data_IF_759331545899
#
_entry.id   IF_759331545899
#
_cell.length_a   1.000
_cell.length_b   1.000
_cell.length_c   1.000
_cell.angle_alpha   90.00
_cell.angle_beta   90.00
_cell.angle_gamma   90.00
#
_symmetry.space_group_name_H-M   'P 1'
#
loop_
_entity.id
_entity.type
_entity.pdbx_description
1 polymer ?
#
# COMPACT_ATOMS: atom_id res chain seq x y z
N UNK A 1 5.70 30.10 17.60
CA UNK A 1 5.38 29.71 16.43
C UNK A 1 5.83 28.01 16.78
N UNK A 2 4.72 27.31 16.29
CA UNK A 2 5.12 26.02 16.22
C UNK A 2 6.06 25.51 15.41
N UNK A 3 7.07 24.80 15.51
CA UNK A 3 8.15 24.71 14.39
C UNK A 3 7.87 23.66 13.41
N UNK A 4 8.19 24.00 12.00
CA UNK A 4 7.84 23.13 10.90
C UNK A 4 7.66 21.83 11.25
N UNK A 5 6.91 21.30 11.36
CA UNK A 5 7.05 19.17 11.10
C UNK A 5 7.83 18.85 9.96
N UNK A 6 8.74 18.27 10.33
CA UNK A 6 9.65 17.38 9.61
C UNK A 6 8.96 15.91 9.10
N UNK A 7 8.32 15.95 7.68
CA UNK A 7 7.69 14.27 7.22
C UNK A 7 8.70 13.31 6.41
N UNK A 8 9.19 12.67 7.26
CA UNK A 8 10.19 11.66 6.15
C UNK A 8 9.55 10.87 5.62
N UNK A 9 9.73 10.51 4.02
CA UNK A 9 9.23 9.92 3.02
C UNK A 9 10.68 9.08 2.75
N UNK A 10 9.94 7.50 2.99
CA UNK A 10 10.80 6.32 2.04
C UNK A 10 10.24 5.78 0.77
N UNK A 11 11.14 4.90 0.29
CA UNK A 11 10.66 4.35 -0.96
C UNK A 11 9.88 5.21 -2.00
N UNK A 12 10.25 6.37 -2.59
CA UNK A 12 10.31 7.70 -3.53
C UNK A 12 9.90 7.27 -4.71
N UNK A 13 10.94 5.95 -5.19
CA UNK A 13 10.99 5.23 -6.59
C UNK A 13 9.82 5.03 -6.80
N UNK A 14 8.79 4.38 -5.71
CA UNK A 14 7.63 3.57 -6.37
C UNK A 14 6.73 3.93 -6.38
N UNK A 15 5.37 3.66 -6.43
CA UNK A 15 4.28 3.50 -7.34
C UNK A 15 3.87 4.51 -5.99
N UNK A 16 3.34 4.64 -4.82
CA UNK A 16 2.56 5.42 -3.73
C UNK A 16 3.91 6.13 -3.23
N UNK A 17 4.79 6.01 -2.96
CA UNK A 17 5.70 7.32 -2.99
C UNK A 17 6.12 8.31 -3.65
N UNK A 18 6.18 8.44 -4.54
CA UNK A 18 6.34 8.83 -5.90
C UNK A 18 5.00 10.30 -5.75
N UNK A 19 3.60 9.09 -5.31
CA UNK A 19 2.62 9.74 -5.29
C UNK A 19 2.49 10.83 -3.77
N UNK A 20 3.12 10.60 -2.70
CA UNK A 20 2.99 10.87 -1.62
C UNK A 20 4.24 12.10 -1.33
N UNK A 21 4.86 12.02 -2.21
CA UNK A 21 5.49 13.03 -2.15
C UNK A 21 5.18 14.49 -2.84
N UNK A 22 4.13 14.54 -4.10
CA UNK A 22 2.96 15.43 -4.31
C UNK A 22 1.98 15.82 -3.47
N UNK A 23 1.41 14.39 -2.94
CA UNK A 23 0.24 14.99 -1.95
C UNK A 23 0.28 15.37 -0.71
N UNK A 24 1.98 15.64 -0.20
CA UNK A 24 2.00 15.50 1.07
C UNK A 24 2.76 17.37 0.77
N UNK A 25 3.34 18.31 -0.29
CA UNK A 25 3.32 19.61 0.20
C UNK A 25 2.52 19.98 0.51
N UNK A 26 3.51 21.41 0.97
CA UNK A 26 2.29 22.14 1.94
C UNK A 26 2.19 21.85 3.08
N UNK A 27 2.43 20.57 3.59
CA UNK A 27 1.82 20.05 5.03
C UNK A 27 3.21 20.28 6.02
N UNK A 28 4.45 20.49 5.58
CA UNK A 28 5.93 21.13 6.17
C UNK A 28 7.02 20.81 5.47
N UNK A 29 7.88 20.14 5.90
CA UNK A 29 9.31 19.66 5.56
C UNK A 29 9.18 18.37 5.27
N UNK A 30 8.56 18.03 3.92
CA UNK A 30 9.11 16.79 3.26
C UNK A 30 10.24 16.44 2.87
N UNK A 31 10.92 15.70 3.23
CA UNK A 31 12.50 14.87 3.41
C UNK A 31 12.19 13.42 2.67
N UNK A 32 12.07 13.94 1.40
CA UNK A 32 13.07 12.26 0.42
C UNK A 32 13.89 11.35 0.74
N UNK A 33 13.60 9.95 1.06
CA UNK A 33 15.36 9.62 0.67
C UNK A 33 14.88 8.38 -0.76
N UNK A 34 15.60 8.29 -1.49
CA UNK A 34 15.66 7.30 -2.38
C UNK A 34 16.81 6.17 -1.96
N UNK A 35 16.62 5.47 -2.78
CA UNK A 35 17.67 4.37 -2.47
C UNK A 35 19.25 4.62 -2.85
N UNK A 36 19.37 5.62 -3.40
CA UNK A 36 20.95 6.06 -3.72
C UNK A 36 21.50 7.10 -2.50
N UNK A 37 19.96 7.59 -1.69
CA UNK A 37 20.48 8.35 -0.37
C UNK A 37 20.40 7.52 0.73
N UNK A 38 19.89 6.26 0.62
CA UNK A 38 19.69 5.36 1.78
C UNK A 38 19.16 4.20 1.15
N UNK A 39 20.70 3.24 1.53
CA UNK A 39 19.56 1.84 1.57
C UNK A 39 18.87 1.33 2.14
N UNK A 40 17.51 0.75 2.31
CA UNK A 40 16.83 0.41 3.16
C UNK A 40 17.42 -0.86 4.39
N UNK A 41 18.30 -1.63 3.32
CA UNK A 41 18.90 -2.75 3.82
C UNK A 41 19.80 -2.47 4.79
N UNK A 42 20.65 -1.51 5.28
CA UNK A 42 21.73 -1.03 5.80
C UNK A 42 20.32 -0.56 7.50
N UNK A 43 20.17 -1.58 8.25
CA UNK A 43 19.46 -1.22 9.30
C UNK A 43 20.50 0.27 10.58
N UNK A 44 21.33 0.24 9.92
CA UNK A 44 22.53 1.24 11.23
C UNK A 44 22.38 2.48 10.24
N UNK A 45 22.30 2.73 9.27
CA UNK A 45 21.85 4.18 8.14
C UNK A 45 20.76 4.30 8.90
N UNK A 46 19.33 3.41 8.46
CA UNK A 46 18.41 3.76 8.61
C UNK A 46 18.25 4.52 10.36
N UNK A 47 18.70 4.23 11.29
CA UNK A 47 18.70 4.37 12.49
C UNK A 47 19.51 5.97 12.50
N UNK A 48 20.41 5.81 11.98
CA UNK A 48 21.03 7.14 12.09
C UNK A 48 20.65 8.39 10.96
N UNK A 49 19.92 7.82 10.19
CA UNK A 49 19.25 9.13 9.32
C UNK A 49 18.07 9.52 9.90
N UNK A 50 17.34 8.72 10.68
CA UNK A 50 15.91 9.04 11.53
C UNK A 50 16.44 9.96 12.82
N UNK A 51 17.82 9.66 13.20
CA UNK A 51 17.74 10.28 14.35
C UNK A 51 18.29 11.75 14.21
N UNK A 52 19.33 11.89 13.04
CA UNK A 52 19.93 13.01 12.42
C UNK A 52 18.62 13.97 12.08
N UNK A 53 17.14 13.46 11.49
CA UNK A 53 16.44 14.23 10.48
C UNK A 53 15.32 14.44 11.77
N UNK A 54 15.24 13.63 12.89
CA UNK A 54 14.43 14.20 13.99
C UNK A 54 13.10 14.37 13.22
N UNK A 55 12.32 13.57 12.53
CA UNK A 55 11.11 13.40 11.44
C UNK A 55 9.88 13.82 12.71
N UNK A 56 8.77 14.66 12.52
CA UNK A 56 7.48 14.41 13.33
C UNK A 56 6.73 13.24 12.95
N UNK A 57 7.03 13.24 11.31
CA UNK A 57 6.35 11.91 10.82
C UNK A 57 6.85 11.54 10.48
N UNK A 58 6.95 9.67 10.20
CA UNK A 58 7.73 8.77 8.97
C UNK A 58 6.97 8.21 8.48
N UNK A 59 6.34 8.58 7.28
CA UNK A 59 5.49 7.44 6.21
C UNK A 59 6.95 6.91 5.21
N UNK A 60 6.38 5.62 5.81
CA UNK A 60 7.31 4.43 5.05
C UNK A 60 6.35 3.41 3.74
N UNK A 61 6.10 3.72 2.33
CA UNK A 61 5.64 2.73 1.45
C UNK A 61 6.54 2.00 1.08
N UNK A 62 8.17 1.60 1.37
CA UNK A 62 8.51 1.16 0.97
C UNK A 62 8.76 -0.23 1.43
N UNK A 63 8.97 -0.64 0.54
CA UNK A 63 8.70 -2.42 1.11
C UNK A 63 9.55 -3.58 -0.48
N UNK A 64 10.06 -4.88 0.11
CA UNK A 64 9.77 -5.87 -0.99
C UNK A 64 8.35 -6.32 -1.81
N UNK A 65 8.04 -5.97 -2.79
CA UNK A 65 6.76 -5.67 -3.40
C UNK A 65 6.50 -7.25 -4.79
N UNK A 66 7.77 -7.64 -4.99
CA UNK A 66 8.26 -8.52 -5.97
C UNK A 66 7.21 -10.35 -5.50
N UNK A 67 6.22 -10.23 -5.02
CA UNK A 67 5.20 -11.14 -4.40
C UNK A 67 5.83 -12.75 -5.05
N UNK A 68 5.90 -13.43 -6.04
CA UNK A 68 6.45 -14.30 -6.56
C UNK A 68 7.76 -14.57 -6.14
N UNK A 69 8.61 -13.54 -6.48
CA UNK A 69 10.04 -13.59 -6.02
C UNK A 69 10.28 -13.92 -4.58
N UNK A 70 9.38 -13.27 -3.31
CA UNK A 70 9.72 -13.28 -2.00
C UNK A 70 9.83 -15.12 -1.55
N UNK A 71 9.01 -15.84 -2.15
CA UNK A 71 9.43 -17.32 -2.27
C UNK A 71 10.68 -17.76 -2.30
N UNK A 72 11.42 -17.09 -2.96
CA UNK A 72 12.71 -17.72 -3.01
C UNK A 72 14.01 -16.68 -2.25
N UNK A 73 13.26 -15.33 -2.29
CA UNK A 73 13.78 -13.93 -1.66
C UNK A 73 13.93 -13.81 -0.39
N UNK A 74 13.62 -15.11 0.47
CA UNK A 74 12.37 -14.62 1.67
C UNK A 74 13.65 -13.42 2.87
N UNK A 75 15.03 -13.68 2.77
CA UNK A 75 15.35 -12.98 3.69
C UNK A 75 15.59 -11.48 3.25
N UNK A 76 15.25 -10.96 2.07
CA UNK A 76 15.40 -9.53 1.82
C UNK A 76 13.97 -9.16 1.65
N UNK A 77 13.10 -10.42 1.42
CA UNK A 77 11.55 -9.76 1.73
C UNK A 77 11.50 -9.42 3.22
N UNK A 78 11.74 -10.30 4.20
CA UNK A 78 11.98 -9.95 5.68
C UNK A 78 12.62 -8.71 6.30
N UNK A 79 14.01 -8.67 5.70
CA UNK A 79 14.95 -7.11 5.96
C UNK A 79 13.48 -5.93 5.31
N UNK A 80 12.74 -5.72 4.30
CA UNK A 80 12.32 -4.59 3.84
C UNK A 80 11.14 -4.34 4.43
N UNK A 81 10.33 -5.82 4.23
CA UNK A 81 9.10 -6.15 4.70
C UNK A 81 8.36 -5.98 6.14
N UNK A 82 9.53 -6.20 7.24
CA UNK A 82 10.01 -6.65 8.52
C UNK A 82 10.64 -5.77 9.55
N UNK A 83 11.87 -6.08 8.82
CA UNK A 83 13.04 -4.93 10.09
C UNK A 83 13.10 -4.19 9.54
N UNK A 84 13.24 -3.43 8.56
CA UNK A 84 12.85 -2.01 8.40
C UNK A 84 11.94 -1.20 9.00
N UNK A 85 10.53 -1.82 8.71
CA UNK A 85 9.50 -1.15 9.44
C UNK A 85 9.45 -0.97 11.05
N UNK A 86 10.01 -1.96 11.43
CA UNK A 86 10.42 -2.26 13.27
C UNK A 86 11.41 -1.04 13.72
N UNK A 87 12.87 -0.98 12.78
CA UNK A 87 13.67 0.02 12.69
C UNK A 87 12.96 1.27 12.81
N UNK A 88 11.97 2.02 12.07
CA UNK A 88 11.33 2.71 11.94
C UNK A 88 10.70 3.14 13.44
N UNK A 89 9.48 2.42 13.36
CA UNK A 89 8.84 1.95 14.89
C UNK A 89 9.65 1.92 16.16
N UNK A 90 10.73 1.24 16.32
CA UNK A 90 11.89 1.73 17.60
C UNK A 90 11.88 3.00 17.56
N UNK A 91 12.50 3.72 16.08
CA UNK A 91 12.84 4.99 16.30
C UNK A 91 11.64 6.05 16.88
N UNK A 92 10.90 5.77 15.92
CA UNK A 92 9.15 6.77 16.26
C UNK A 92 9.35 7.20 17.80
N UNK A 93 8.79 5.64 18.60
CA UNK A 93 8.51 5.04 19.69
C UNK A 93 9.97 6.04 20.71
N UNK A 94 10.94 6.18 20.40
CA UNK A 94 12.45 7.02 21.14
C UNK A 94 11.76 8.49 20.43
N UNK A 95 12.04 8.85 19.51
CA UNK A 95 11.29 10.69 19.73
C UNK A 95 10.10 11.00 19.31
N UNK A 96 9.20 10.14 19.96
CA UNK A 96 7.54 10.31 20.04
C UNK A 96 7.15 10.74 18.28
N UNK A 97 8.07 10.36 17.26
CA UNK A 97 7.12 10.69 16.28
C UNK A 97 5.98 9.85 15.72
N UNK A 98 5.31 9.55 15.05
CA UNK A 98 4.55 8.96 14.66
C UNK A 98 4.88 7.93 12.84
N UNK A 99 4.24 7.12 13.18
CA UNK A 99 4.61 6.09 11.50
C UNK A 99 3.56 6.03 10.97
N UNK A 100 3.64 6.40 9.66
CA UNK A 100 2.51 5.85 8.90
C UNK A 100 2.94 4.79 7.79
N UNK A 101 2.67 3.10 7.81
CA UNK A 101 3.16 2.23 7.43
C UNK A 101 2.34 1.76 6.37
N UNK A 102 2.48 1.16 5.30
CA UNK A 102 1.91 0.39 4.20
C UNK A 102 1.85 -1.05 4.73
N UNK A 103 0.95 -2.10 4.41
CA UNK A 103 0.55 -3.33 4.56
C UNK A 103 -0.44 -3.79 3.64
N UNK A 104 -0.65 -5.06 3.33
CA UNK A 104 -1.14 -5.98 2.37
C UNK A 104 -2.43 -6.80 3.05
N UNK A 105 -3.22 -6.91 1.64
CA UNK A 105 -4.57 -7.69 1.93
C UNK A 105 -3.87 -9.30 2.16
N UNK A 106 -2.77 -9.54 1.65
CA UNK A 106 -1.91 -10.93 1.74
C UNK A 106 -1.53 -11.18 2.81
N UNK A 107 -1.91 -10.74 4.00
CA UNK A 107 -2.10 -11.17 5.67
C UNK A 107 -3.05 -11.91 5.78
N UNK A 108 -4.17 -12.14 4.77
CA UNK A 108 -5.11 -12.87 5.14
C UNK A 108 -5.10 -14.14 3.82
N UNK A 109 -6.14 -15.19 4.38
CA UNK A 109 -5.80 -16.93 3.43
C UNK A 109 -6.97 -16.48 2.38
N UNK A 110 -7.58 -15.74 2.30
CA UNK A 110 -8.80 -15.45 1.21
C UNK A 110 -9.93 -16.11 1.20
N UNK A 111 -9.93 -17.32 2.47
CA UNK A 111 -10.70 -18.20 2.03
C UNK A 111 -12.00 -17.31 2.89
N UNK A 112 -12.57 -16.22 3.42
CA UNK A 112 -13.55 -15.72 4.24
C UNK A 112 -14.37 -15.60 3.03
N UNK A 113 -15.76 -15.73 3.07
CA UNK A 113 -17.05 -14.92 2.59
C UNK A 113 -17.46 -13.27 2.62
N UNK A 114 -17.45 -12.33 2.23
CA UNK A 114 -17.67 -11.58 2.44
C UNK A 114 -15.82 -10.53 2.51
N UNK A 115 -16.46 -8.90 3.36
CA UNK A 115 -15.27 -8.47 3.81
C UNK A 115 -14.69 -8.98 4.77
N UNK A 116 -13.32 -8.63 4.96
CA UNK A 116 -12.82 -8.83 6.18
C UNK A 116 -12.89 -7.52 6.67
N UNK A 117 -12.38 -7.66 8.05
CA UNK A 117 -12.51 -6.31 8.77
C UNK A 117 -11.42 -6.42 9.74
N UNK A 118 -10.71 -5.48 9.96
CA UNK A 118 -9.01 -5.45 10.76
C UNK A 118 -8.86 -6.29 12.08
N UNK A 119 -9.87 -6.63 12.85
CA UNK A 119 -9.88 -7.68 13.77
C UNK A 119 -10.18 -9.43 13.32
N UNK A 120 -10.31 -9.49 11.90
CA UNK A 120 -10.25 -10.62 11.47
C UNK A 120 -8.94 -11.36 11.77
N UNK A 121 -8.90 -12.53 11.97
CA UNK A 121 -7.74 -13.64 11.88
C UNK A 121 -6.59 -13.48 10.43
N UNK A 122 -5.12 -13.38 11.16
CA UNK A 122 -4.67 -13.04 9.98
C UNK A 122 -4.16 -14.73 9.68
N UNK A 123 -3.76 -15.36 8.12
CA UNK A 123 -3.24 -16.19 7.79
C UNK A 123 -2.64 -16.44 6.69
N UNK A 124 -0.91 -15.36 6.43
CA UNK A 124 -0.86 -15.10 5.13
C UNK A 124 -0.66 -16.82 4.79
N UNK A 125 -0.57 -17.14 2.83
CA UNK A 125 -0.46 -17.62 2.54
C UNK A 125 0.87 -17.78 1.82
N UNK A 126 1.62 -17.32 1.52
CA UNK A 126 3.06 -16.69 0.64
C UNK A 126 4.05 -15.94 1.47
N UNK A 127 5.18 -16.07 1.09
CA UNK A 127 6.24 -15.21 1.74
C UNK A 127 5.55 -13.60 2.12
N UNK A 128 5.37 -13.19 1.14
CA UNK A 128 5.35 -11.83 1.13
C UNK A 128 4.44 -11.77 2.05
N UNK A 129 3.21 -12.15 2.07
CA UNK A 129 1.71 -11.83 3.02
C UNK A 129 2.49 -12.18 4.56
N UNK A 130 3.27 -13.10 5.01
CA UNK A 130 4.13 -13.39 5.96
C UNK A 130 5.14 -12.66 6.50
N UNK A 131 6.20 -12.23 5.50
CA UNK A 131 7.11 -11.08 5.76
C UNK A 131 6.12 -9.69 6.37
N UNK A 132 5.50 -9.39 5.12
CA UNK A 132 4.29 -7.55 5.85
C UNK A 132 3.44 -7.99 7.44
N UNK A 133 3.23 -9.07 7.59
CA UNK A 133 2.36 -9.55 9.09
C UNK A 133 3.57 -9.54 9.91
N UNK A 134 4.72 -9.98 9.87
CA UNK A 134 5.82 -9.89 10.41
C UNK A 134 6.18 -8.02 10.73
N UNK A 135 6.18 -7.40 10.00
CA UNK A 135 6.51 -5.99 10.08
C UNK A 135 4.90 -5.11 10.64
N UNK A 136 3.64 -5.71 10.44
CA UNK A 136 3.00 -5.35 11.12
C UNK A 136 3.18 -5.59 12.95
N UNK A 137 3.08 -6.50 13.24
CA UNK A 137 3.55 -7.27 14.73
C UNK A 137 4.81 -6.24 15.24
N UNK A 138 5.67 -6.40 14.58
CA UNK A 138 7.05 -5.66 15.25
C UNK A 138 6.84 -4.15 15.10
N UNK A 139 6.13 -3.44 14.13
CA UNK A 139 5.66 -1.97 14.98
C UNK A 139 4.81 -2.01 16.11
N UNK A 140 3.39 -3.14 16.04
CA UNK A 140 2.79 -2.60 17.25
C UNK A 140 3.55 -2.63 18.20
N UNK A 141 4.48 -3.63 18.42
CA UNK A 141 5.35 -4.48 19.74
C UNK A 141 6.19 -2.92 20.10
N UNK A 142 6.59 -2.16 19.36
CA UNK A 142 7.20 -1.04 20.19
C UNK A 142 6.60 0.11 20.77
N UNK A 143 5.18 0.04 20.96
CA UNK A 143 4.04 1.28 21.17
C UNK A 143 4.47 2.49 20.56
N UNK A 144 5.11 2.61 19.39
CA UNK A 144 5.12 3.97 18.91
C UNK A 144 3.53 4.64 18.46
N UNK A 145 3.49 5.82 18.34
CA UNK A 145 1.99 6.18 17.83
C UNK A 145 1.95 5.30 15.82
N UNK A 146 1.16 5.14 15.84
CA UNK A 146 1.36 4.06 14.11
C UNK A 146 0.34 4.29 13.61
N UNK A 147 0.19 4.26 12.45
CA UNK A 147 -1.06 4.11 11.39
C UNK A 147 -0.50 3.07 10.72
N UNK A 148 -1.04 1.77 10.86
CA UNK A 148 -0.88 0.45 9.60
C UNK A 148 -2.25 0.84 8.71
N UNK A 149 -1.89 0.76 7.32
CA UNK A 149 -2.24 0.85 6.19
C UNK A 149 -2.66 -0.28 5.37
N UNK A 150 -3.38 -1.42 5.57
CA UNK A 150 -3.87 -2.31 4.77
C UNK A 150 -4.39 -1.78 3.27
N UNK A 151 -3.60 -2.36 2.15
CA UNK A 151 -3.50 -2.07 0.75
C UNK A 151 -4.10 -3.00 0.15
N UNK A 152 -4.35 -2.91 -1.00
CA UNK A 152 -4.93 -3.99 -2.15
C UNK A 152 -4.57 -3.56 -3.70
N UNK A 153 -4.24 -4.65 -4.19
CA UNK A 153 -3.95 -4.04 -5.93
C UNK A 153 -3.68 -2.99 -6.16
N UNK A 154 -2.43 -2.83 -5.99
CA UNK A 154 -1.72 -1.21 -6.10
C UNK A 154 -1.62 -0.59 -7.60
N UNK A 155 -2.08 -0.12 -8.07
CA UNK A 155 -1.53 0.40 -9.14
C UNK A 155 -1.54 1.85 -9.77
N UNK A 156 -0.86 2.04 -10.63
CA UNK A 156 -0.42 3.59 -11.46
C UNK A 156 0.31 4.01 -12.59
N UNK A 157 0.50 5.17 -12.80
CA UNK A 157 1.26 5.47 -14.06
C UNK A 157 2.26 5.49 -14.16
N UNK A 158 3.01 4.70 -13.40
CA UNK A 158 4.65 3.88 -13.12
C UNK A 158 4.57 2.64 -12.43
N UNK A 159 6.30 2.63 -12.42
CA UNK A 159 6.69 0.84 -11.77
C UNK A 159 5.92 -0.03 -12.92
N UNK A 160 6.17 -1.23 -12.04
CA UNK A 160 5.44 -2.59 -12.86
C UNK A 160 4.72 -2.77 -12.05
N UNK A 161 3.12 -2.70 -12.78
CA UNK A 161 1.56 -2.75 -12.03
C UNK A 161 1.07 -3.64 -13.13
N UNK A 162 -0.52 -4.03 -12.61
CA UNK A 162 -1.69 -4.62 -13.55
C UNK A 162 -1.69 -3.89 -14.85
N UNK A 163 -2.07 -3.14 -14.22
CA UNK A 163 -2.82 -1.75 -15.31
C UNK A 163 -1.73 -2.03 -16.70
N UNK A 164 -0.35 -1.44 -16.22
CA UNK A 164 0.26 -1.03 -17.39
C UNK A 164 0.80 -2.52 -18.28
N UNK A 165 0.99 -3.72 -17.23
CA UNK A 165 0.76 -5.12 -18.28
C UNK A 165 -0.21 -4.94 -19.04
N UNK A 166 -1.56 -5.03 -18.19
CA UNK A 166 -2.47 -4.84 -19.98
C UNK A 166 -2.72 -4.09 -20.41
N UNK A 167 -2.12 -2.85 -20.65
CA UNK A 167 -2.25 -1.68 -21.71
C UNK A 167 -1.39 -2.24 -22.71
N UNK A 168 0.18 -2.69 -22.24
CA UNK A 168 1.10 -3.09 -22.93
C UNK A 168 1.24 -4.70 -24.20
N UNK A 169 -0.11 -5.61 -23.10
CA UNK A 169 -0.01 -6.38 -23.49
C UNK A 169 -1.57 -6.74 -25.37
N UNK A 170 -2.56 -5.42 -24.54
CA UNK A 170 -3.39 -5.11 -25.21
C UNK A 170 -3.40 -4.48 -26.53
N UNK A 171 -2.21 -3.85 -26.70
CA UNK A 171 -1.53 -3.21 -27.84
C UNK A 171 -1.08 -4.54 -28.33
N UNK A 172 -0.34 -5.60 -28.07
CA UNK A 172 0.27 -6.47 -28.86
C UNK A 172 -0.33 -7.66 -29.33
N UNK A 173 -2.02 -7.71 -28.81
CA UNK A 173 -2.76 -8.98 -28.64
C UNK A 173 -3.96 -8.76 -28.79
N UNK A 174 -5.02 -9.97 -29.67
CA UNK A 174 -6.00 -9.65 -30.15
C UNK A 174 -6.78 -10.56 -28.74
N UNK A 175 -6.30 -11.30 -27.93
CA UNK A 175 -7.07 -12.28 -26.77
C UNK A 175 -5.87 -12.30 -25.81
N UNK A 176 -6.11 -11.94 -24.20
CA UNK A 176 -5.96 -12.27 -23.46
C UNK A 176 -6.63 -13.10 -22.15
N UNK A 177 -6.26 -14.16 -21.81
CA UNK A 177 -6.20 -15.13 -20.90
C UNK A 177 -6.53 -14.21 -19.41
N UNK A 178 -7.44 -13.92 -18.58
CA UNK A 178 -7.40 -13.89 -17.36
C UNK A 178 -8.01 -13.73 -16.60
N UNK A 179 -7.39 -13.81 -14.86
CA UNK A 179 -7.98 -14.93 -14.20
C UNK A 179 -9.25 -14.51 -13.17
N UNK A 180 -10.52 -14.66 -13.49
CA UNK A 180 -11.40 -14.51 -12.82
C UNK A 180 -12.18 -14.83 -11.48
N UNK A 181 -11.17 -15.74 -10.43
CA UNK A 181 -11.79 -16.29 -9.48
C UNK A 181 -11.34 -15.41 -8.05
N UNK A 182 -10.42 -14.67 -8.42
CA UNK A 182 -9.64 -14.14 -7.71
C UNK A 182 -10.42 -12.36 -7.30
N UNK A 183 -11.03 -12.34 -6.48
CA UNK A 183 -11.83 -11.24 -6.26
C UNK A 183 -10.96 -10.36 -5.10
N UNK A 184 -11.35 -8.58 -6.02
CA UNK A 184 -10.27 -7.50 -4.73
C UNK A 184 -10.81 -6.30 -5.13
N UNK A 185 -10.20 -5.02 -4.80
CA UNK A 185 -10.14 -4.09 -5.52
C UNK A 185 -8.93 -3.46 -5.90
N UNK A 186 -9.08 -2.86 -7.13
CA UNK A 186 -7.79 -2.49 -7.51
C UNK A 186 -7.61 -0.80 -6.70
N UNK A 187 -6.66 -0.70 -6.06
CA UNK A 187 -6.13 0.96 -5.04
C UNK A 187 -5.50 1.84 -6.26
N UNK A 188 -5.76 2.94 -6.70
CA UNK A 188 -4.77 3.69 -7.46
C UNK A 188 -3.55 4.61 -6.54
N UNK A 189 -2.47 4.17 -7.26
CA UNK A 189 -1.14 5.16 -5.66
C UNK A 189 -1.70 5.89 -5.28
N UNK A 190 -2.34 7.50 -6.18
CA UNK A 190 -2.40 8.53 -6.03
C UNK A 190 -3.87 8.61 -4.76
N UNK A 191 -5.01 7.61 -5.02
CA UNK A 191 -5.73 7.98 -4.06
C UNK A 191 -5.35 7.45 -2.41
N UNK A 192 -4.02 6.75 -2.51
CA UNK A 192 -3.43 6.14 -0.89
C UNK A 192 -2.90 7.43 -0.90
N UNK A 193 -1.72 7.95 -1.91
CA UNK A 193 -1.25 9.29 -1.31
C UNK A 193 -2.01 10.21 -0.87
N UNK A 194 -3.24 10.80 -1.38
CA UNK A 194 -4.22 11.73 -1.32
C UNK A 194 -5.13 11.48 0.07
N UNK A 195 -5.11 9.94 -0.05
CA UNK A 195 -5.78 9.94 1.36
C UNK A 195 -5.13 10.21 2.67
N UNK A 196 -4.03 9.62 2.37
CA UNK A 196 -2.61 9.53 3.64
C UNK A 196 -2.62 11.24 3.77
N UNK A 197 -2.52 12.23 2.92
CA UNK A 197 -2.33 13.40 3.14
C UNK A 197 -3.33 14.18 3.61
N UNK A 198 -4.75 13.53 4.06
CA UNK A 198 -5.81 14.00 4.34
C UNK A 198 -5.52 13.77 5.63
N UNK A 199 -5.20 12.79 6.29
CA UNK A 199 -5.11 11.99 7.37
C UNK A 199 -3.93 12.71 8.18
N UNK A 200 -2.86 13.46 7.43
CA UNK A 200 -1.84 13.92 8.15
C UNK A 200 -2.18 15.48 8.40
N UNK A 201 -2.97 15.66 7.35
CA UNK A 201 -3.76 17.48 8.13
C UNK A 201 -4.32 17.59 8.77
N UNK A 202 -5.10 16.44 9.04
CA UNK A 202 -5.95 16.20 10.07
C UNK A 202 -5.25 16.56 11.38
N UNK A 203 -4.45 15.62 11.60
CA UNK A 203 -3.28 15.24 12.78
C UNK A 203 -2.53 16.96 12.82
N UNK A 204 -2.23 17.15 11.57
CA UNK A 204 -1.54 18.85 12.20
C UNK A 204 -2.03 20.12 12.27
N UNK A 205 -3.54 19.99 11.95
CA UNK A 205 -4.29 21.26 12.37
C UNK A 205 -5.00 20.90 13.34
N UNK A 206 -4.56 19.76 14.36
CA UNK A 206 -5.37 19.23 15.70
C UNK A 206 -4.51 19.74 16.84
N UNK A 207 -5.21 20.39 17.70
CA UNK A 207 -4.41 20.99 18.60
C UNK A 207 -4.46 19.84 19.84
N UNK A 208 -5.06 18.74 19.53
CA UNK A 208 -5.07 17.30 20.67
C UNK A 208 -3.38 16.74 20.83
N UNK A 209 -3.15 16.66 21.65
CA UNK A 209 -1.54 16.43 21.82
C UNK A 209 -1.05 15.05 21.05
N UNK A 210 -2.07 14.60 22.01
CA UNK A 210 -2.10 12.86 21.51
C UNK A 210 -2.53 12.24 20.42
N UNK A 211 -2.98 13.03 19.45
CA UNK A 211 -4.13 12.69 18.45
C UNK A 211 -4.03 11.19 17.55
N UNK A 212 -2.54 11.56 17.19
CA UNK A 212 -1.81 10.02 16.78
C UNK A 212 -1.96 8.80 17.85
N UNK A 213 -1.80 9.35 18.53
CA UNK A 213 -1.51 7.87 20.12
C UNK A 213 -3.04 7.50 20.09
N UNK A 214 -3.66 8.55 19.96
CA UNK A 214 -5.53 8.11 19.86
C UNK A 214 -5.78 7.20 18.63
N UNK A 215 -5.61 7.40 17.90
CA UNK A 215 -5.71 6.91 16.57
C UNK A 215 -4.85 5.99 15.63
N UNK A 216 -4.22 5.60 16.77
CA UNK A 216 -2.73 4.20 16.56
C UNK A 216 -3.50 3.04 15.88
N UNK A 217 -3.16 2.63 15.12
CA UNK A 217 -3.38 1.42 14.89
C UNK A 217 -3.61 0.80 13.55
N UNK A 218 -4.40 -0.67 12.95
CA UNK A 218 -4.25 -1.03 12.16
C UNK A 218 -5.98 -0.47 11.37
N UNK A 219 -5.73 -0.18 9.95
CA UNK A 219 -6.75 0.30 9.34
C UNK A 219 -6.74 -0.18 8.15
N UNK A 220 -7.71 -0.72 7.14
CA UNK A 220 -7.87 -1.18 5.85
C UNK A 220 -7.76 0.08 5.02
N UNK A 221 -7.28 -0.04 4.17
CA UNK A 221 -6.73 1.61 2.95
C UNK A 221 -6.98 0.68 1.38
N UNK A 222 -7.82 0.55 0.85
CA UNK A 222 -8.09 0.05 -0.63
C UNK A 222 -9.62 1.04 -1.17
N UNK A 223 -9.65 1.30 -2.33
CA UNK A 223 -10.67 1.47 -3.04
C UNK A 223 -11.74 1.02 -2.53
N UNK A 224 -13.15 1.11 -2.58
CA UNK A 224 -14.28 0.69 -2.13
C UNK A 224 -14.84 -0.14 -3.95
N UNK A 225 -15.67 -0.86 -3.63
CA UNK A 225 -16.63 -2.07 -4.49
C UNK A 225 -15.10 -2.72 -4.36
N UNK A 226 -15.49 -4.01 -5.63
CA UNK A 226 -14.66 -5.24 -5.84
C UNK A 226 -14.29 -5.55 -7.52
N UNK A 227 -14.11 -5.90 -7.95
CA UNK A 227 -13.62 -7.08 -9.10
C UNK A 227 -12.68 -8.09 -9.04
N UNK A 228 -13.06 -8.93 -10.13
CA UNK A 228 -11.78 -10.02 -10.28
C UNK A 228 -10.53 -9.10 -11.38
N UNK A 229 -9.42 -9.88 -11.42
CA UNK A 229 -8.79 -9.50 -12.33
C UNK A 229 -9.00 -9.43 -13.69
N UNK A 230 -10.11 -9.98 -14.33
CA UNK A 230 -10.45 -10.32 -15.48
C UNK A 230 -11.51 -9.19 -15.77
N UNK A 231 -12.04 -8.67 -14.76
CA UNK A 231 -13.14 -7.85 -14.66
C UNK A 231 -12.65 -6.32 -14.61
N UNK A 232 -11.45 -6.29 -13.66
CA UNK A 232 -10.33 -5.52 -13.96
C UNK A 232 -9.86 -4.94 -15.35
N UNK A 233 -9.63 -5.78 -15.82
CA UNK A 233 -8.64 -5.97 -17.30
C UNK A 233 -9.72 -5.56 -18.25
N UNK A 234 -11.03 -5.99 -18.53
CA UNK A 234 -12.01 -5.25 -19.19
C UNK A 234 -12.20 -3.74 -19.11
N UNK A 235 -12.20 -3.13 -17.80
CA UNK A 235 -13.03 -2.25 -17.38
C UNK A 235 -11.28 -1.21 -18.18
N UNK A 236 -9.91 -1.62 -18.07
CA UNK A 236 -9.06 -1.19 -18.64
C UNK A 236 -8.81 -0.86 -20.05
N UNK A 237 -9.17 -1.69 -20.64
CA UNK A 237 -9.37 -2.11 -22.51
C UNK A 237 -10.66 -1.16 -22.63
N UNK A 238 -11.50 -0.72 -21.97
CA UNK A 238 -12.91 -0.04 -22.64
C UNK A 238 -12.57 0.88 -22.66
N UNK A 239 -11.98 1.29 -21.39
CA UNK A 239 -11.92 3.08 -21.24
C UNK A 239 -10.27 3.42 -21.74
N UNK A 240 -9.63 2.54 -22.07
CA UNK A 240 -8.16 3.24 -23.01
C UNK A 240 -7.96 2.56 -24.23
N UNK A 241 -8.97 1.65 -24.88
CA UNK A 241 -8.82 1.44 -26.04
C UNK A 241 -10.10 1.29 -26.98
N UNK A 242 -11.41 1.29 -26.54
CA UNK A 242 -12.49 1.66 -27.02
C UNK A 242 -12.71 0.16 -27.98
N UNK A 243 -12.90 0.32 -29.14
CA UNK A 243 -13.10 -0.58 -30.08
C UNK A 243 -12.11 -1.69 -30.78
N UNK A 244 -10.88 -0.75 -30.19
CA UNK A 244 -9.75 -1.94 -30.19
C UNK A 244 -9.37 -2.64 -29.33
N UNK A 245 -10.34 -2.58 -28.15
CA UNK A 245 -9.66 -3.98 -27.09
C UNK A 245 -9.53 -5.10 -27.37
N UNK A 246 -8.32 -6.18 -27.19
CA UNK A 246 -8.43 -7.04 -26.90
C UNK A 246 -9.95 -7.99 -26.35
N UNK A 247 -9.82 -8.98 -27.09
CA UNK A 247 -11.19 -10.01 -26.38
C UNK A 247 -10.64 -11.03 -24.90
N UNK A 248 -11.29 -10.28 -23.66
CA UNK A 248 -10.66 -11.23 -22.32
C UNK A 248 -11.20 -12.24 -21.94
N UNK A 249 -10.38 -13.12 -22.00
CA UNK A 249 -11.23 -14.82 -21.63
C UNK A 249 -11.31 -15.01 -19.87
N UNK A 250 -12.24 -15.26 -19.69
CA UNK A 250 -12.07 -15.53 -18.21
C UNK A 250 -11.74 -16.71 -18.19
N UNK A 251 -10.41 -16.90 -16.85
CA UNK A 251 -10.07 -18.42 -16.52
C UNK A 251 -9.80 -18.14 -14.89
N UNK A 252 -10.10 -19.81 -14.68
CA UNK A 252 -10.07 -19.94 -12.94
C UNK A 252 -8.37 -19.68 -12.79
N UNK A 253 -7.96 -19.60 -11.76
CA UNK A 253 -6.68 -19.41 -11.21
C UNK A 253 -5.73 -20.68 -11.26
N UNK A 254 -6.04 -21.63 -11.32
CA UNK A 254 -5.99 -22.94 -11.57
C UNK A 254 -5.24 -23.32 -13.00
N UNK A 255 -6.00 -22.32 -13.95
CA UNK A 255 -5.22 -22.56 -15.46
C UNK A 255 -4.12 -21.47 -15.25
N UNK A 256 -3.39 -20.62 -14.12
CA UNK A 256 -2.63 -19.78 -14.58
C UNK A 256 -1.65 -19.95 -13.07
N UNK A 257 -0.75 -20.93 -13.35
CA UNK A 257 -0.33 -21.41 -12.07
C UNK A 257 1.42 -20.35 -11.90
N UNK A 258 1.15 -19.82 -10.53
CA UNK A 258 2.28 -18.66 -10.35
C UNK A 258 3.25 -19.16 -8.87
N UNK A 259 3.66 -19.12 -8.55
CA UNK A 259 5.26 -19.17 -7.66
C UNK A 259 4.28 -18.66 -5.99
N UNK A 260 3.71 -17.86 -5.92
CA UNK A 260 3.25 -17.12 -4.54
C UNK A 260 1.24 -17.55 -4.86
N UNK A 261 0.77 -18.35 -3.59
CA UNK A 261 -0.40 -18.34 -3.52
C UNK A 261 -1.05 -16.73 -3.66
N UNK A 262 -2.22 -16.55 -4.50
CA UNK A 262 -2.75 -15.76 -4.25
C UNK A 262 -4.32 -15.75 -3.64
N UNK A 263 -4.60 -14.84 -2.53
CA UNK A 263 -6.03 -15.17 -1.64
C UNK A 263 -7.03 -14.86 -2.96
N UNK A 264 -8.00 -15.67 -2.98
CA UNK A 264 -9.48 -15.67 -4.04
C UNK A 264 -9.93 -14.97 -3.24
N UNK A 265 -10.12 -13.94 -2.51
CA UNK A 265 -10.97 -13.21 -2.07
C UNK A 265 -10.13 -12.22 -1.05
N UNK A 266 -9.98 -10.73 -1.54
CA UNK A 266 -8.86 -9.90 -0.45
C UNK A 266 -10.08 -8.55 -0.61
N UNK A 267 -11.46 -8.63 -0.52
CA UNK A 267 -12.38 -7.53 -0.08
C UNK A 267 -11.86 -6.72 1.33
N UNK A 268 -11.71 -5.72 1.25
CA UNK A 268 -11.61 -5.04 2.94
C UNK A 268 -12.50 -4.07 2.75
N UNK A 269 -13.04 -4.16 4.51
CA UNK A 269 -13.63 -3.25 4.70
C UNK A 269 -13.47 -2.27 5.03
N UNK A 270 -13.88 -1.19 5.18
CA UNK A 270 -13.44 0.64 5.32
C UNK A 270 -14.05 1.04 6.65
N UNK A 271 -14.76 0.14 7.50
CA UNK A 271 -15.92 1.10 8.20
C UNK A 271 -14.68 2.20 9.22
N UNK A 272 -13.98 1.47 9.89
CA UNK A 272 -13.25 1.78 11.06
C UNK A 272 -12.31 2.73 10.27
N UNK A 273 -11.97 2.58 8.90
CA UNK A 273 -11.34 4.12 8.38
C UNK A 273 -12.35 5.05 8.38
N UNK A 274 -13.48 4.94 7.97
CA UNK A 274 -14.83 5.88 8.01
C UNK A 274 -14.95 6.81 9.24
N UNK A 275 -14.94 5.79 10.44
CA UNK A 275 -14.89 6.02 11.87
C UNK A 275 -14.32 7.18 12.65
N UNK A 276 -13.05 6.44 11.84
CA UNK A 276 -11.63 7.39 12.10
C UNK A 276 -11.64 8.91 11.70
N UNK A 277 -11.61 8.84 10.71
CA UNK A 277 -10.77 9.98 9.85
C UNK A 277 -12.09 10.83 9.01
N UNK A 278 -13.62 9.89 9.03
CA UNK A 278 -14.09 10.48 7.94
C UNK A 278 -13.91 10.47 6.67
N UNK A 279 -13.20 9.63 6.49
CA UNK A 279 -12.25 9.07 4.85
C UNK A 279 -13.11 8.02 4.25
N UNK A 280 -13.51 8.05 2.76
CA UNK A 280 -14.33 7.31 2.09
C UNK A 280 -13.54 7.09 0.74
N UNK A 281 -12.97 5.92 0.59
CA UNK A 281 -11.99 6.01 -0.50
C UNK A 281 -13.14 5.64 -1.41
N UNK A 282 -12.87 6.51 -3.02
CA UNK A 282 -13.71 6.14 -3.95
C UNK A 282 -13.62 5.26 -5.07
N UNK A 283 -14.89 4.94 -5.36
CA UNK A 283 -14.71 3.30 -6.10
C UNK A 283 -13.89 3.43 -7.03
N UNK A 284 -13.46 1.98 -6.84
CA UNK A 284 -11.89 1.70 -8.12
C UNK A 284 -12.37 1.65 -9.96
N UNK A 285 -13.87 1.85 -10.00
CA UNK A 285 -13.90 1.99 -11.51
C UNK A 285 -13.85 3.61 -11.53
N UNK A 286 -14.37 4.29 -10.82
CA UNK A 286 -14.18 5.95 -10.69
C UNK A 286 -12.30 6.34 -10.72
N UNK A 287 -12.04 5.74 -9.49
CA UNK A 287 -10.53 6.10 -9.35
C UNK A 287 -9.66 5.60 -10.96
N UNK A 288 -9.67 4.44 -11.53
CA UNK A 288 -9.28 4.27 -12.57
C UNK A 288 -9.55 5.26 -14.20
N UNK A 289 -10.35 5.86 -13.81
CA UNK A 289 -10.95 6.78 -14.72
C UNK A 289 -10.53 7.98 -14.80
N UNK A 290 -10.15 8.00 -13.32
CA UNK A 290 -9.14 9.02 -13.22
C UNK A 290 -7.73 9.30 -13.96
N UNK A 291 -7.40 7.75 -13.01
CA UNK A 291 -5.78 7.52 -13.59
C UNK A 291 -5.81 7.55 -15.22
N UNK A 292 -6.60 7.28 -15.82
CA UNK A 292 -5.86 6.83 -17.15
C UNK A 292 -6.13 8.12 -17.87
N UNK A 293 -6.81 9.53 -17.28
CA UNK A 293 -6.90 11.05 -17.65
C UNK A 293 -5.22 11.77 -17.59
N UNK A 294 -4.59 11.33 -16.79
CA UNK A 294 -3.14 11.31 -16.35
C UNK A 294 -2.07 10.80 -17.36
#
# INVERSE_FOLDING_TARGET
MKSEPTIFVTGVNGQVGFELLRSLQGLGRVVACDRSMLDLSDLDRVRSVVRELKPSIIVNPAAYTAVDKAETDVDAARRLNAEVPRVFAEEAARSGAALVHYSTDYVFDGTKKGVYVETNETNPQNVYGLTKLEGERAIAATGCAHLILRTSWVYGRRGKNFLLTMLKLGSERSELRVVDDQIGAPTWAKTIATATSHIVAQALASDERDWWARRSGLYHFASAGATSWHGFAEAIFADAMGERAPKVVPIPSSDYPVAAKRPVNSRLSHDKLTEAFGLRLPDWADALKLCLSE
#
